data_IF_250745693700
#
_entry.id   IF_250745693700
#
_cell.length_a   1.000
_cell.length_b   1.000
_cell.length_c   1.000
_cell.angle_alpha   90.00
_cell.angle_beta   90.00
_cell.angle_gamma   90.00
#
_symmetry.space_group_name_H-M   'P 1'
#
loop_
_entity.id
_entity.type
_entity.pdbx_description
1 polymer ?
#
# COMPACT_ATOMS: atom_id res chain seq x y z
N UNK A 1 3.37 -16.77 -2.51
CA UNK A 1 2.30 -15.51 -3.08
C UNK A 1 1.11 -15.14 -2.65
N UNK A 2 1.20 -14.28 -2.15
CA UNK A 2 -0.16 -13.28 -1.75
C UNK A 2 -1.16 -13.06 -2.94
N UNK A 3 -2.64 -13.04 -2.15
CA UNK A 3 -3.32 -12.67 -3.47
C UNK A 3 -4.03 -11.20 -3.23
N UNK A 4 -3.27 -10.31 -3.29
CA UNK A 4 -3.37 -8.78 -2.77
C UNK A 4 -4.59 -8.13 -2.90
N UNK A 5 -5.62 -8.36 -3.23
CA UNK A 5 -7.07 -8.05 -3.54
C UNK A 5 -7.50 -8.53 -2.59
N UNK A 6 -7.65 -9.91 -2.43
CA UNK A 6 -8.07 -10.48 -0.99
C UNK A 6 -7.90 -10.57 0.14
N UNK A 7 -6.17 -9.68 0.14
CA UNK A 7 -5.70 -9.67 1.72
C UNK A 7 -6.51 -7.88 1.99
N UNK A 8 -6.69 -7.30 0.76
CA UNK A 8 -7.28 -6.20 1.00
C UNK A 8 -8.65 -5.77 1.35
N UNK A 9 -9.65 -7.17 0.98
CA UNK A 9 -11.23 -7.06 1.00
C UNK A 9 -11.12 -7.29 2.59
N UNK A 10 -10.32 -7.67 3.42
CA UNK A 10 -10.18 -7.67 4.90
C UNK A 10 -10.54 -6.65 5.91
N UNK A 11 -10.06 -5.37 5.01
CA UNK A 11 -10.08 -4.50 5.82
C UNK A 11 -11.51 -3.23 4.89
N UNK A 12 -11.96 -3.88 4.05
CA UNK A 12 -13.02 -2.98 3.53
C UNK A 12 -14.31 -2.39 4.30
N UNK A 13 -14.08 -2.95 5.63
CA UNK A 13 -15.38 -2.95 6.10
C UNK A 13 -15.01 -2.19 7.48
N UNK A 14 -13.55 -2.46 7.55
CA UNK A 14 -12.98 -1.74 9.20
C UNK A 14 -11.55 -1.89 9.22
N UNK A 15 -10.86 -0.42 8.50
CA UNK A 15 -9.35 0.20 8.22
C UNK A 15 -8.52 -0.26 9.76
N UNK A 16 -7.66 -1.13 9.61
CA UNK A 16 -6.52 -0.65 10.50
C UNK A 16 -6.12 0.50 10.87
N UNK A 17 -5.85 0.80 12.27
CA UNK A 17 -5.30 1.54 12.87
C UNK A 17 -3.99 2.14 12.90
N UNK A 18 -3.35 3.26 12.47
CA UNK A 18 -1.91 3.30 12.23
C UNK A 18 -0.71 2.97 13.41
N UNK A 19 -2.11 3.88 14.68
CA UNK A 19 -1.61 3.76 15.96
C UNK A 19 -1.07 2.62 16.62
N UNK A 20 -1.62 1.51 16.05
CA UNK A 20 -1.73 0.30 15.99
C UNK A 20 -0.24 -0.61 15.36
N UNK A 21 0.19 -0.04 14.65
CA UNK A 21 1.28 -0.39 13.48
C UNK A 21 2.52 -0.50 14.18
N UNK A 22 3.12 -1.58 14.19
CA UNK A 22 4.65 -1.28 14.89
C UNK A 22 5.19 -2.73 14.01
N UNK A 23 6.68 -2.33 13.58
CA UNK A 23 7.83 -1.27 13.85
C UNK A 23 7.08 0.03 12.89
N UNK A 24 6.86 1.06 13.43
CA UNK A 24 6.67 2.43 12.68
C UNK A 24 8.35 3.17 11.65
N UNK A 25 8.07 2.97 10.63
CA UNK A 25 8.74 3.11 10.09
C UNK A 25 8.91 5.00 9.83
N UNK A 26 8.28 5.77 10.06
CA UNK A 26 7.52 6.71 10.10
C UNK A 26 6.62 7.28 11.17
N UNK A 27 6.39 8.46 11.97
CA UNK A 27 5.60 9.03 12.40
C UNK A 27 4.18 9.77 11.57
N UNK A 28 4.64 9.63 10.28
CA UNK A 28 3.56 10.07 9.14
C UNK A 28 2.92 8.66 8.76
N UNK A 29 1.72 8.16 7.66
CA UNK A 29 1.38 7.25 7.61
C UNK A 29 1.46 7.08 6.08
N UNK A 30 1.60 8.37 5.30
CA UNK A 30 1.87 8.45 4.31
C UNK A 30 3.28 7.92 3.52
N UNK A 31 4.53 8.42 4.38
CA UNK A 31 5.86 8.43 4.65
C UNK A 31 5.74 6.76 4.88
N UNK A 32 5.55 6.53 6.41
CA UNK A 32 5.79 5.09 6.29
C UNK A 32 5.51 4.16 5.23
N UNK A 33 4.24 3.79 4.32
CA UNK A 33 3.77 3.33 2.93
C UNK A 33 4.89 3.31 2.40
N UNK A 34 5.15 4.94 2.06
CA UNK A 34 6.22 5.03 0.70
C UNK A 34 7.89 4.12 1.33
N UNK A 35 8.11 4.11 2.39
CA UNK A 35 9.40 3.52 3.04
C UNK A 35 9.18 2.07 3.05
N UNK A 36 8.40 1.27 3.16
CA UNK A 36 7.44 0.37 3.29
C UNK A 36 7.87 -0.42 1.80
N UNK A 37 7.01 0.12 1.13
CA UNK A 37 6.94 -0.15 -0.58
C UNK A 37 8.42 -0.40 -0.90
N UNK A 38 8.90 0.92 -0.58
CA UNK A 38 10.82 1.10 -1.12
C UNK A 38 11.45 0.35 -0.61
N UNK A 39 11.37 -0.65 0.29
CA UNK A 39 11.46 -2.17 1.16
C UNK A 39 11.39 -3.05 0.71
N UNK A 40 9.95 -3.41 0.23
CA UNK A 40 9.67 -4.23 -0.38
C UNK A 40 10.27 -4.51 -1.69
N UNK A 41 10.12 -3.18 -2.15
CA UNK A 41 10.60 -3.54 -3.60
C UNK A 41 10.93 -2.37 -4.21
N UNK A 42 12.00 -2.31 -4.04
CA UNK A 42 13.13 -0.66 -4.51
C UNK A 42 13.09 -0.77 -6.21
N UNK A 43 12.66 0.51 -5.91
CA UNK A 43 12.65 1.65 -7.48
C UNK A 43 13.82 2.19 -7.32
N UNK A 44 13.79 2.76 -8.76
CA UNK A 44 14.51 4.13 -8.99
C UNK A 44 13.82 5.67 -9.61
N UNK A 45 12.33 5.20 -9.99
CA UNK A 45 11.18 6.02 -10.00
C UNK A 45 11.00 6.51 -8.89
N UNK A 46 9.97 7.59 -9.38
CA UNK A 46 9.07 8.39 -8.36
C UNK A 46 7.51 7.46 -7.70
N UNK A 47 7.76 7.40 -6.79
CA UNK A 47 6.78 6.72 -6.32
C UNK A 47 5.06 6.98 -6.88
N UNK A 48 4.68 8.62 -6.95
CA UNK A 48 3.35 8.53 -7.42
C UNK A 48 3.70 8.32 -9.08
N UNK A 49 2.71 7.74 -9.89
CA UNK A 49 2.71 7.18 -10.78
C UNK A 49 1.86 8.30 -11.61
N UNK A 50 0.74 8.41 -11.02
CA UNK A 50 -0.28 9.08 -11.63
C UNK A 50 -1.00 10.14 -11.04
N UNK A 51 -2.14 10.92 -10.73
CA UNK A 51 -3.08 11.70 -10.12
C UNK A 51 -4.29 11.79 -10.83
N UNK A 52 -5.81 11.88 -9.83
CA UNK A 52 -6.36 12.56 -10.81
C UNK A 52 -7.58 12.88 -9.83
N UNK A 53 -8.06 14.05 -9.73
CA UNK A 53 -8.97 14.61 -8.18
C UNK A 53 -8.28 14.49 -6.88
N UNK A 54 -8.83 13.88 -6.11
CA UNK A 54 -8.28 13.60 -4.84
C UNK A 54 -7.38 12.26 -4.36
N UNK A 55 -7.17 12.11 -5.86
CA UNK A 55 -6.50 9.99 -5.62
C UNK A 55 -4.91 10.30 -6.12
N UNK A 56 -4.25 9.44 -5.79
CA UNK A 56 -3.05 9.29 -6.40
C UNK A 56 -2.49 7.96 -6.69
N UNK A 57 -1.87 7.11 -7.61
CA UNK A 57 -1.62 5.64 -7.62
C UNK A 57 -0.72 5.69 -7.33
N UNK A 58 0.69 4.66 -7.01
CA UNK A 58 1.63 4.28 -6.64
C UNK A 58 2.49 3.23 -7.72
N UNK A 59 3.75 3.98 -7.92
CA UNK A 59 4.17 2.61 -8.83
C UNK A 59 4.76 1.55 -8.44
N UNK A 60 4.15 0.75 -7.89
CA UNK A 60 3.98 -0.66 -7.54
C UNK A 60 3.75 -1.86 -8.51
N UNK A 61 4.89 -2.66 -8.82
CA UNK A 61 4.37 -3.97 -9.93
C UNK A 61 3.60 -4.94 -8.22
N UNK A 62 2.51 -4.75 -8.72
CA UNK A 62 1.24 -5.88 -7.77
C UNK A 62 1.94 -7.56 -8.11
N UNK A 63 2.28 -7.79 -9.05
CA UNK A 63 2.71 -9.39 -9.34
C UNK A 63 3.97 -9.30 -9.11
N UNK A 64 5.23 -8.47 -8.41
CA UNK A 64 6.25 -8.89 -8.08
C UNK A 64 6.06 -8.24 -6.08
N UNK A 65 4.87 -7.72 -5.67
CA UNK A 65 4.90 -7.57 -4.41
C UNK A 65 4.02 -8.68 -4.29
N UNK A 66 3.07 -9.26 -4.57
CA UNK A 66 2.39 -10.37 -4.39
C UNK A 66 3.52 -11.53 -3.98
N UNK A 67 4.55 -11.56 -4.81
CA UNK A 67 5.84 -12.85 -4.07
C UNK A 67 6.80 -12.06 -2.99
N UNK A 68 6.74 -10.77 -2.57
CA UNK A 68 7.40 -10.50 -0.89
C UNK A 68 6.50 -10.34 0.11
N UNK A 69 5.54 -9.31 -0.36
CA UNK A 69 4.53 -9.01 0.66
C UNK A 69 4.09 -10.66 1.60
N UNK A 70 3.46 -9.84 2.85
CA UNK A 70 3.25 -10.89 4.07
C UNK A 70 1.88 -10.39 3.65
N UNK A 71 0.82 -10.85 4.53
CA UNK A 71 -0.56 -10.17 4.77
C UNK A 71 -0.46 -8.88 6.05
N UNK A 72 0.47 -9.17 6.81
CA UNK A 72 0.80 -8.15 7.63
C UNK A 72 1.29 -7.00 7.06
N UNK A 73 2.04 -6.76 5.76
CA UNK A 73 2.56 -5.66 5.23
C UNK A 73 0.98 -5.13 4.62
N UNK A 74 0.01 -6.07 3.98
CA UNK A 74 -1.12 -5.41 3.70
C UNK A 74 -2.04 -4.81 4.50
N UNK A 75 -1.52 -5.42 5.76
CA UNK A 75 -2.16 -4.34 6.99
C UNK A 75 -1.73 -2.98 7.21
N UNK A 76 -0.34 -2.97 6.98
CA UNK A 76 0.29 -2.05 7.37
C UNK A 76 0.02 -0.98 6.36
N UNK A 77 0.02 -1.37 5.17
CA UNK A 77 -0.95 -0.67 3.38
C UNK A 77 -1.86 0.32 4.25
N UNK A 78 -3.18 -0.84 4.27
CA UNK A 78 -4.10 -0.24 4.69
C UNK A 78 -4.08 0.54 5.70
N UNK A 79 -3.84 0.19 6.77
CA UNK A 79 -3.53 1.44 8.05
C UNK A 79 -3.04 2.77 7.42
N UNK A 80 -2.02 2.52 6.24
CA UNK A 80 -1.89 3.63 5.98
C UNK A 80 -2.54 4.82 4.99
N UNK A 81 -3.66 3.90 4.57
CA UNK A 81 -4.88 4.39 3.80
C UNK A 81 -4.35 4.43 2.30
N UNK A 82 -3.46 3.29 2.08
CA UNK A 82 -3.11 2.52 0.78
C UNK A 82 -3.91 1.76 0.38
N UNK A 83 -4.75 1.55 -0.39
CA UNK A 83 -5.77 0.85 -1.48
C UNK A 83 -5.47 0.07 -2.31
N UNK A 84 -6.01 -1.42 -2.84
CA UNK A 84 -6.37 -1.78 -3.70
C UNK A 84 -7.18 -1.19 -5.05
N UNK A 85 -7.06 -1.12 -6.22
CA UNK A 85 -7.86 -0.88 -7.29
C UNK A 85 -8.03 -1.96 -8.69
N UNK A 86 -9.22 -2.65 -8.18
CA UNK A 86 -9.04 -3.43 -8.79
C UNK A 86 -9.80 -3.00 -10.49
N UNK A 87 -9.92 -2.11 -10.93
CA UNK A 87 -10.21 -1.31 -12.23
C UNK A 87 -8.75 -1.44 -13.07
N UNK A 88 -7.84 -0.50 -12.36
CA UNK A 88 -6.45 -0.31 -12.77
C UNK A 88 -5.72 -1.23 -12.54
N UNK A 89 -5.82 -2.60 -11.52
CA UNK A 89 -4.74 -3.48 -10.69
C UNK A 89 -3.37 -2.57 -10.29
N UNK A 90 -3.78 -1.90 -9.25
CA UNK A 90 -3.07 -0.90 -8.97
C UNK A 90 -2.97 -0.79 -7.25
N UNK A 91 -2.05 0.04 -6.75
CA UNK A 91 -2.32 0.91 -5.54
C UNK A 91 -2.53 2.46 -5.66
N UNK A 92 -3.25 2.61 -5.18
CA UNK A 92 -4.17 4.19 -5.02
C UNK A 92 -4.12 4.61 -3.40
N UNK A 93 -3.88 5.81 -3.02
CA UNK A 93 -4.23 6.81 -1.69
C UNK A 93 -5.37 7.86 -1.97
N UNK A 94 -5.76 8.23 -1.26
CA UNK A 94 -6.69 9.33 -1.30
C UNK A 94 -5.77 11.09 -0.64
N UNK A 95 -5.62 12.27 -0.94
CA UNK A 95 -4.71 13.16 -0.55
C UNK A 95 -5.82 14.02 -0.20
#
# INVERSE_FOLDING_TARGET
>A
MIEIGEEYAKYEDETPKFEDIEPKLSSRPDLHAFILLNQLLPGTRDMVSAAEHDQIWLDVDLDELSKVATPDHIKQLAACHVWFDGEYDALYMFV
#
